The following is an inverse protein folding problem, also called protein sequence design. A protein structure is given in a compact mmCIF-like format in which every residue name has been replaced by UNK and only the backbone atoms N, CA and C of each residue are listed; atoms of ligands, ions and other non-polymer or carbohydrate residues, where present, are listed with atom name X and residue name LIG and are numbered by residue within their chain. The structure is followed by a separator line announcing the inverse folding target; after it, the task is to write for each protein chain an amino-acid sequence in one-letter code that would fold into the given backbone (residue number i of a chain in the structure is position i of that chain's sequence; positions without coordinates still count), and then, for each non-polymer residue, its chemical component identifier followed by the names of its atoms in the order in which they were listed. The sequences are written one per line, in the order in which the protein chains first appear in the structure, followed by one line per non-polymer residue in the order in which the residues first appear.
data_IF_209906786334
#
_entry.id   IF_209906786334
#
_cell.length_a   1.000
_cell.length_b   1.000
_cell.length_c   1.000
_cell.angle_alpha   90.00
_cell.angle_beta   90.00
_cell.angle_gamma   90.00
#
_symmetry.space_group_name_H-M   'P 1'
#
loop_
_entity.id
_entity.type
_entity.pdbx_description
1 polymer ?
#
# COMPACT_ATOMS: atom_id res chain seq x y z
N UNK A 1 -16.66 -3.93 -10.26
CA UNK A 1 -15.68 -3.43 -11.02
C UNK A 1 -15.93 -3.23 -12.42
N UNK A 2 -17.18 -3.88 -12.98
CA UNK A 2 -17.68 -3.25 -14.06
C UNK A 2 -17.70 -2.23 -14.54
N UNK A 3 -18.57 -1.29 -13.76
CA UNK A 3 -18.77 -0.04 -14.16
C UNK A 3 -17.41 1.04 -14.27
N UNK A 4 -16.39 0.53 -13.47
CA UNK A 4 -15.27 0.97 -14.05
C UNK A 4 -14.05 0.89 -14.88
N UNK A 5 -14.63 -0.56 -15.39
CA UNK A 5 -14.12 -0.76 -16.82
C UNK A 5 -14.86 -0.36 -18.16
N UNK A 6 -16.13 -0.17 -17.93
CA UNK A 6 -17.02 0.47 -19.18
C UNK A 6 -16.71 1.74 -19.42
N UNK A 7 -15.70 2.51 -18.11
CA UNK A 7 -15.66 4.05 -18.89
C UNK A 7 -14.17 3.80 -18.74
N UNK A 8 -13.42 2.52 -19.11
CA UNK A 8 -11.83 2.81 -19.42
C UNK A 8 -10.98 3.06 -17.85
N UNK A 9 -11.26 2.75 -17.24
CA UNK A 9 -10.48 3.50 -15.61
C UNK A 9 -9.65 1.74 -16.05
N UNK A 10 -8.29 1.57 -15.44
CA UNK A 10 -7.48 1.01 -15.76
C UNK A 10 -6.62 0.53 -14.19
N UNK A 11 -6.85 1.62 -13.11
CA UNK A 11 -6.29 1.09 -11.58
C UNK A 11 -7.44 1.44 -10.84
N UNK A 12 -7.20 0.80 -9.42
CA UNK A 12 -8.24 1.22 -8.41
C UNK A 12 -7.16 0.93 -6.91
N UNK A 13 -7.87 2.56 -6.29
CA UNK A 13 -7.06 2.39 -4.64
C UNK A 13 -7.63 1.19 -3.85
N UNK A 14 -7.30 0.63 -3.20
CA UNK A 14 -8.33 -0.06 -2.22
C UNK A 14 -7.25 -0.60 -1.37
N UNK A 15 -8.11 -0.22 0.15
CA UNK A 15 -7.22 -0.17 1.39
C UNK A 15 -6.96 1.08 1.99
N UNK A 16 -7.06 1.90 1.55
CA UNK A 16 -6.24 3.07 1.61
C UNK A 16 -6.47 3.60 3.24
N UNK A 17 -5.90 4.44 3.89
CA UNK A 17 -5.63 4.66 5.38
C UNK A 17 -7.46 4.81 5.52
N UNK A 18 -7.80 6.08 5.05
CA UNK A 18 -9.06 6.30 5.22
C UNK A 18 -9.88 5.72 5.44
N UNK A 19 -10.09 4.62 4.14
CA UNK A 19 -11.26 3.85 4.23
C UNK A 19 -10.91 3.09 5.51
N UNK A 20 -9.84 2.48 5.82
CA UNK A 20 -9.90 1.44 7.12
C UNK A 20 -10.28 2.17 8.67
N UNK A 21 -9.97 3.47 8.44
CA UNK A 21 -9.95 4.33 9.63
C UNK A 21 -11.60 4.65 9.45
N UNK A 22 -12.19 4.83 8.53
CA UNK A 22 -13.41 5.91 8.55
C UNK A 22 -14.83 5.35 8.04
N UNK A 23 -14.21 4.19 7.03
CA UNK A 23 -15.64 3.23 6.34
C UNK A 23 -15.51 1.64 6.43
N UNK A 24 -15.02 1.52 7.78
CA UNK A 24 -14.59 0.11 8.60
C UNK A 24 -13.84 -0.89 7.52
N UNK A 25 -12.92 -0.53 6.58
CA UNK A 25 -12.38 -0.87 5.86
C UNK A 25 -10.99 -2.25 6.64
N UNK A 26 -11.16 -3.70 6.24
CA UNK A 26 -10.62 -4.49 7.14
C UNK A 26 -10.04 -5.14 6.06
N UNK A 27 -8.59 -6.03 6.40
CA UNK A 27 -7.77 -6.82 5.71
C UNK A 27 -8.71 -7.69 4.61
N UNK A 28 -9.43 -8.28 5.20
CA UNK A 28 -10.45 -9.35 4.62
C UNK A 28 -11.13 -8.73 3.14
N UNK A 29 -11.93 -7.54 3.67
CA UNK A 29 -12.39 -6.93 2.96
C UNK A 29 -11.53 -6.06 1.63
N UNK A 30 -10.26 -5.81 2.13
CA UNK A 30 -9.53 -5.42 0.87
C UNK A 30 -9.20 -6.67 -0.02
N UNK A 31 -8.88 -7.91 0.54
CA UNK A 31 -9.10 -8.83 -0.54
C UNK A 31 -9.69 -9.34 -1.37
N UNK A 32 -11.43 -9.05 -0.75
CA UNK A 32 -12.54 -9.72 -1.61
C UNK A 32 -12.48 -8.57 -2.53
N UNK A 33 -11.88 -7.18 -2.43
CA UNK A 33 -12.17 -5.86 -3.33
C UNK A 33 -10.51 -6.21 -4.74
N UNK A 34 -9.91 -6.36 -4.14
CA UNK A 34 -8.72 -6.81 -5.04
C UNK A 34 -8.88 -8.03 -5.90
N UNK A 35 -9.26 -9.42 -5.62
CA UNK A 35 -9.73 -10.33 -6.31
C UNK A 35 -10.85 -9.59 -7.27
N UNK A 36 -11.44 -9.14 -6.84
CA UNK A 36 -13.03 -8.13 -7.91
C UNK A 36 -12.21 -7.71 -8.83
N UNK A 37 -11.24 -6.40 -8.64
CA UNK A 37 -10.74 -5.20 -9.57
C UNK A 37 -10.09 -6.62 -10.71
N UNK A 38 -9.16 -7.64 -9.93
CA UNK A 38 -8.29 -8.50 -10.87
C UNK A 38 -9.35 -9.18 -11.94
N UNK A 39 -10.09 -9.51 -11.18
CA UNK A 39 -10.97 -10.35 -12.17
C UNK A 39 -11.80 -9.38 -13.44
N UNK A 40 -12.05 -8.50 -13.17
CA UNK A 40 -12.40 -7.93 -14.44
C UNK A 40 -10.90 -6.51 -14.96
N UNK A 41 -9.55 -7.13 -14.87
CA UNK A 41 -8.88 -6.66 -15.51
C UNK A 41 -8.25 -5.18 -15.41
N UNK A 42 -8.73 -4.75 -13.85
CA UNK A 42 -8.15 -3.87 -13.27
C UNK A 42 -6.86 -4.27 -12.64
N UNK A 43 -6.30 -3.11 -12.54
CA UNK A 43 -4.50 -3.23 -11.64
C UNK A 43 -4.66 -2.24 -10.44
N UNK A 44 -4.86 -3.22 -8.95
CA UNK A 44 -5.60 -2.69 -7.82
C UNK A 44 -4.18 -2.32 -7.31
N UNK A 45 -4.39 -1.31 -7.03
CA UNK A 45 -3.48 -0.25 -5.88
C UNK A 45 -3.65 -0.86 -4.59
N UNK A 46 -3.38 -1.28 -3.91
CA UNK A 46 -2.89 -1.80 -2.24
C UNK A 46 -2.58 -0.66 -1.32
N UNK A 47 -2.74 -0.34 -0.60
CA UNK A 47 -2.45 0.48 0.78
C UNK A 47 -2.44 -0.45 1.49
N UNK A 48 -1.29 -0.14 2.59
CA UNK A 48 -0.67 -0.53 4.13
C UNK A 48 0.01 0.38 4.47
N UNK A 49 -0.10 0.28 5.64
CA UNK A 49 0.26 1.32 6.58
C UNK A 49 0.23 0.81 7.73
N UNK A 50 1.16 1.34 9.27
CA UNK A 50 0.90 1.28 10.77
C UNK A 50 0.51 2.90 11.12
N UNK A 51 -0.31 2.60 12.36
CA UNK A 51 -0.78 4.27 12.77
C UNK A 51 1.22 4.74 13.77
N UNK A 52 0.17 5.81 13.98
CA UNK A 52 1.67 6.14 14.65
C UNK A 52 1.78 5.65 16.14
N UNK A 53 0.18 5.12 17.24
CA UNK A 53 0.35 4.44 17.56
C UNK A 53 1.33 3.13 18.37
N UNK A 54 0.89 2.50 16.89
CA UNK A 54 1.64 0.74 16.46
C UNK A 54 3.49 1.08 16.21
N UNK A 55 3.33 2.09 15.78
CA UNK A 55 4.98 2.78 15.17
C UNK A 55 5.50 2.86 16.81
N UNK A 56 5.04 3.92 17.54
CA UNK A 56 5.73 3.98 18.90
C UNK A 56 5.95 3.05 19.79
N UNK A 57 5.09 1.60 19.37
CA UNK A 57 4.86 0.77 20.68
C UNK A 57 5.99 -0.41 19.40
N UNK A 58 6.69 -0.13 18.51
CA UNK A 58 7.19 -1.14 17.78
C UNK A 58 6.98 -2.42 16.90
N UNK A 59 5.54 -1.62 16.51
CA UNK A 59 4.36 -2.74 15.77
C UNK A 59 4.73 -2.51 14.24
N UNK A 60 5.85 -2.00 13.71
CA UNK A 60 5.37 -1.63 12.15
C UNK A 60 5.42 -3.00 11.22
N UNK A 61 6.98 -3.69 11.93
CA UNK A 61 6.62 -4.40 11.09
C UNK A 61 5.37 -5.77 10.71
N UNK A 62 4.67 -5.98 12.36
CA UNK A 62 3.76 -6.82 12.50
C UNK A 62 2.69 -6.45 11.77
N UNK A 63 2.45 -5.33 11.70
CA UNK A 63 0.88 -4.64 11.15
C UNK A 63 1.23 -4.75 9.96
N UNK A 64 2.68 -4.39 8.90
CA UNK A 64 2.36 -4.75 7.45
C UNK A 64 2.73 -6.31 6.97
N UNK A 65 3.07 -6.66 7.62
CA UNK A 65 3.41 -8.16 7.22
C UNK A 65 1.78 -8.92 7.92
N UNK A 66 1.08 -8.75 8.63
CA UNK A 66 -0.50 -8.91 8.80
C UNK A 66 -1.21 -8.63 7.67
N UNK A 67 -1.17 -7.09 7.20
CA UNK A 67 -2.36 -6.24 6.15
C UNK A 67 -1.91 -6.79 4.97
N UNK A 68 -0.75 -7.62 4.42
CA UNK A 68 -0.01 -7.66 3.52
C UNK A 68 -0.66 -9.25 3.46
N UNK A 69 -0.28 -9.83 4.14
CA UNK A 69 -1.04 -11.28 4.53
C UNK A 69 -2.07 -11.48 4.27
N UNK A 70 -2.87 -10.81 4.79
CA UNK A 70 -4.37 -10.56 4.80
C UNK A 70 -5.02 -9.75 3.36
N UNK A 71 -4.13 -9.65 2.65
CA UNK A 71 -4.44 -8.59 1.85
C UNK A 71 -4.24 -9.66 0.14
N UNK A 72 -3.67 -10.28 0.17
CA UNK A 72 -2.84 -11.28 -0.78
C UNK A 72 -3.35 -12.57 -1.04
N UNK A 73 -3.94 -13.08 -0.14
CA UNK A 73 -4.73 -14.28 -0.23
C UNK A 73 -5.35 -14.64 -1.52
N UNK A 74 -4.66 -15.16 -2.40
CA UNK A 74 -5.28 -15.39 -3.87
C UNK A 74 -5.28 -14.52 -4.85
N UNK A 75 -4.12 -13.49 -4.34
CA UNK A 75 -3.92 -12.20 -5.70
C UNK A 75 -3.14 -12.47 -6.47
N UNK A 76 -3.20 -11.93 -7.51
CA UNK A 76 -2.39 -12.49 -8.61
C UNK A 76 -1.21 -11.44 -8.48
N UNK A 77 0.27 -11.75 -8.49
CA UNK A 77 1.01 -10.78 -8.06
C UNK A 77 1.74 -9.86 -9.35
N UNK A 78 1.53 -10.84 -10.40
CA UNK A 78 1.95 -10.13 -11.60
C UNK A 78 0.78 -8.81 -12.00
N UNK A 79 -0.35 -8.15 -11.21
CA UNK A 79 -1.45 -7.51 -11.90
C UNK A 79 -1.43 -6.93 -10.53
N UNK A 80 -0.70 -6.30 -10.18
CA UNK A 80 -0.52 -5.79 -8.68
C UNK A 80 -0.10 -4.32 -8.31
N UNK A 81 -0.11 -3.51 -7.58
CA UNK A 81 0.62 -2.14 -7.31
C UNK A 81 0.58 -1.85 -5.82
N UNK A 82 1.67 -2.22 -4.76
CA UNK A 82 1.19 -1.82 -3.17
C UNK A 82 1.38 -0.16 -3.26
N UNK A 83 1.15 0.28 -2.27
CA UNK A 83 1.38 1.47 -1.96
C UNK A 83 2.03 1.62 -0.29
N UNK A 84 2.91 2.10 0.07
CA UNK A 84 3.18 2.09 1.73
C UNK A 84 2.77 3.51 2.26
N UNK A 85 1.89 3.62 2.95
CA UNK A 85 1.55 4.44 3.60
C UNK A 85 1.81 4.50 5.14
N UNK A 86 2.98 5.44 5.41
CA UNK A 86 2.85 5.67 7.07
C UNK A 86 2.31 6.68 7.36
N UNK A 87 0.96 6.36 7.57
CA UNK A 87 -0.30 6.89 8.41
C UNK A 87 0.59 7.86 9.53
N UNK A 88 0.77 8.00 10.23
CA UNK A 88 1.55 8.54 11.15
C UNK A 88 1.89 10.04 10.39
N UNK A 89 2.44 10.32 9.30
CA UNK A 89 3.24 11.21 8.48
C UNK A 89 2.30 11.68 7.54
N UNK A 90 0.68 11.32 7.21
CA UNK A 90 0.26 11.76 6.54
C UNK A 90 -0.62 13.14 7.35
N UNK A 91 -0.37 14.31 6.59
CA UNK A 91 -1.15 15.20 7.09
C UNK A 91 -0.72 15.88 8.38
N UNK A 92 0.11 15.06 8.63
CA UNK A 92 0.49 15.82 10.55
C UNK A 92 1.96 16.87 10.15
N UNK A 93 2.69 16.91 8.98
CA UNK A 93 3.39 17.75 8.91
C UNK A 93 4.97 17.21 9.08
N UNK A 94 4.62 15.90 10.36
CA UNK A 94 5.71 15.08 10.51
C UNK A 94 6.14 14.13 8.90
N UNK A 95 7.36 13.99 8.41
CA UNK A 95 7.71 13.28 7.52
C UNK A 95 8.98 11.93 7.56
N UNK A 96 8.08 10.77 6.78
CA UNK A 96 8.85 9.48 6.76
C UNK A 96 10.56 9.99 6.02
N UNK A 97 11.75 9.98 6.92
CA UNK A 97 13.01 9.79 6.17
C UNK A 97 13.18 8.79 4.97
N UNK A 98 13.38 8.80 3.70
CA UNK A 98 13.30 8.33 2.48
C UNK A 98 14.35 6.95 2.89
N UNK A 99 14.79 6.71 3.78
CA UNK A 99 15.17 5.14 4.39
C UNK A 99 14.71 4.53 5.14
N UNK A 100 13.69 5.20 5.71
CA UNK A 100 13.25 4.15 6.64
C UNK A 100 11.62 4.13 5.97
N UNK A 101 11.21 4.42 4.58
CA UNK A 101 10.11 4.11 3.42
C UNK A 101 11.10 3.21 2.88
N UNK A 102 11.80 3.53 2.50
CA UNK A 102 12.53 1.92 1.52
C UNK A 102 13.27 0.92 2.59
N UNK A 103 13.10 1.53 4.02
CA UNK A 103 13.46 0.04 4.95
C UNK A 103 12.28 -0.81 5.20
N UNK A 104 10.65 -0.12 5.32
CA UNK A 104 9.58 -0.90 4.70
C UNK A 104 9.03 -1.28 3.85
N UNK A 105 9.32 -0.55 2.77
CA UNK A 105 9.47 -1.32 0.98
C UNK A 105 10.25 -2.62 1.12
N UNK A 106 11.31 -2.18 1.15
CA UNK A 106 12.11 -3.85 1.19
C UNK A 106 11.70 -4.78 1.94
N UNK A 107 10.76 -4.53 3.54
CA UNK A 107 10.22 -5.17 4.37
C UNK A 107 8.83 -6.14 3.46
N UNK A 108 8.32 -5.31 2.41
CA UNK A 108 6.84 -5.86 2.04
C UNK A 108 7.08 -6.94 0.88
N UNK A 109 8.34 -5.92 -0.16
CA UNK A 109 9.17 -6.44 -1.19
C UNK A 109 9.52 -8.65 -0.62
N UNK A 110 9.80 -8.21 0.18
CA UNK A 110 10.59 -9.68 1.09
C UNK A 110 8.99 -10.45 1.42
N UNK A 111 8.05 -10.03 1.33
CA UNK A 111 6.71 -10.85 1.65
C UNK A 111 5.79 -11.40 0.55
N UNK A 112 6.71 -10.77 -0.91
CA UNK A 112 5.79 -11.24 -2.02
C UNK A 112 6.46 -12.38 -2.72
N UNK A 113 5.34 -13.04 -3.78
CA UNK A 113 6.46 -14.10 -3.98
C UNK A 113 6.51 -13.74 -5.46
N UNK A 114 5.83 -12.26 -6.79
CA UNK A 114 6.84 -11.82 -7.07
C UNK A 114 7.66 -10.39 -6.74
N UNK A 115 8.73 -10.44 -7.25
CA UNK A 115 9.92 -9.29 -6.80
C UNK A 115 9.50 -7.99 -7.86
N UNK A 116 8.73 -7.99 -8.47
CA UNK A 116 8.96 -7.31 -9.68
C UNK A 116 7.65 -6.31 -9.29
N UNK A 117 6.49 -6.62 -8.12
CA UNK A 117 5.82 -6.11 -7.91
C UNK A 117 6.09 -4.49 -7.94
N UNK A 118 5.33 -3.28 -8.39
CA UNK A 118 5.66 -1.72 -8.40
C UNK A 118 4.95 -1.46 -6.65
N UNK A 119 6.40 -1.07 -6.04
CA UNK A 119 5.99 -0.67 -4.67
C UNK A 119 5.97 1.28 -4.37
N UNK A 120 4.86 1.93 -4.49
CA UNK A 120 4.97 3.30 -3.88
C UNK A 120 5.35 3.40 -2.21
N UNK A 121 5.27 4.72 -2.46
CA UNK A 121 5.52 5.64 -1.20
C UNK A 121 4.67 6.43 -1.26
N UNK A 122 3.31 6.11 -0.45
CA UNK A 122 2.14 6.79 0.10
C UNK A 122 2.55 8.04 0.82
N UNK A 123 3.58 8.38 1.76
CA UNK A 123 3.55 9.56 1.91
C UNK A 123 3.43 11.24 1.89
N UNK A 124 4.04 11.85 2.30
CA UNK A 124 4.29 13.35 1.98
C UNK A 124 5.16 13.59 0.75
N UNK A 125 4.99 13.41 -0.10
CA UNK A 125 5.78 13.47 -1.43
C UNK A 125 5.74 15.18 -2.09
N UNK A 126 6.82 15.65 -2.30
CA UNK A 126 6.63 17.03 -2.56
C UNK A 126 7.33 16.91 -3.76
N UNK A 127 8.05 18.30 -4.55
CA UNK A 127 8.72 18.55 -5.96
C UNK A 127 10.10 18.33 -5.48
N UNK A 128 10.72 18.70 -4.44
CA UNK A 128 12.20 18.89 -3.29
C UNK A 128 12.42 17.70 -2.84
N UNK A 129 11.48 16.69 -2.66
CA UNK A 129 12.11 15.72 -2.16
C UNK A 129 11.81 14.29 -2.52
N UNK A 130 11.06 14.13 -3.96
CA UNK A 130 10.70 13.01 -4.67
C UNK A 130 11.69 12.51 -5.27
N UNK A 131 13.21 13.41 -5.62
CA UNK A 131 14.38 12.69 -6.16
C UNK A 131 14.98 12.22 -5.41
N UNK A 132 15.09 12.45 -3.87
CA UNK A 132 15.95 11.25 -2.95
C UNK A 132 14.03 10.37 -2.66
N UNK A 133 13.71 10.57 -2.34
CA UNK A 133 12.47 8.98 -2.27
C UNK A 133 12.79 8.18 -3.10
N UNK A 134 12.69 8.97 -4.67
CA UNK A 134 12.83 7.80 -5.93
C UNK A 134 14.14 7.32 -5.98
N UNK A 135 15.14 8.08 -5.10
CA UNK A 135 16.73 7.10 -5.13
C UNK A 135 16.90 6.24 -4.74
N UNK A 136 16.05 5.78 -3.63
CA UNK A 136 16.04 4.50 -2.87
C UNK A 136 16.09 3.44 -3.47
N UNK A 137 16.76 2.55 -2.75
CA UNK A 137 17.01 0.75 -3.84
C UNK A 137 15.81 0.06 -3.71
N UNK A 138 14.51 0.30 -2.97
CA UNK A 138 13.82 -0.80 -2.93
C UNK A 138 12.89 -0.46 -3.86
#
# INVERSE_FOLDING_TARGET
ADMLTEIGVHYVVIGHSERRQYFGETDETVNLRVISAQKQGLIPIICVGESKAQRDAGETEKVIIKQIQGGLVNVDQKNLVIAYEPIWAIGTGETCESEEANRVIGLIRQQLDNPDVTIQYGGSVKPDNIDEIMAQSQ
#
